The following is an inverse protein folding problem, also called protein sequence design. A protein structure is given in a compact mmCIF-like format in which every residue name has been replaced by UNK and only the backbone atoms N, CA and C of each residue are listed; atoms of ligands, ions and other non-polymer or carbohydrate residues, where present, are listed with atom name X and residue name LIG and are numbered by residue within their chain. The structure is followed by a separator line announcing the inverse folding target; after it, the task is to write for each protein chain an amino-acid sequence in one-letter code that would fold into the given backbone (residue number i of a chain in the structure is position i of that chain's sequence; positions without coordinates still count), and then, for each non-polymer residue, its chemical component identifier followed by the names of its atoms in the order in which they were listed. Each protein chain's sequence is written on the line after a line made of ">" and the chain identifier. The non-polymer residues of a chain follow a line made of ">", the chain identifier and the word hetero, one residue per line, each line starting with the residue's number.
data_IF_898893199151
#
_entry.id   IF_898893199151
#
_cell.length_a   1.000
_cell.length_b   1.000
_cell.length_c   1.000
_cell.angle_alpha   90.00
_cell.angle_beta   90.00
_cell.angle_gamma   90.00
#
_symmetry.space_group_name_H-M   'P 1'
#
loop_
_entity.id
_entity.type
_entity.pdbx_description
1 polymer ?
#
# COMPACT_ATOMS: atom_id res chain seq x y z
N UNK A 1 0.53 11.12 11.13
CA UNK A 1 1.16 11.22 9.53
C UNK A 1 0.20 11.71 8.33
N UNK A 2 0.31 12.90 7.67
CA UNK A 2 -0.62 13.37 6.57
C UNK A 2 -1.24 12.41 5.48
N UNK A 3 -0.25 11.50 5.06
CA UNK A 3 -0.49 10.54 3.50
C UNK A 3 -1.30 9.39 4.16
N UNK A 4 -1.35 8.84 5.39
CA UNK A 4 -2.25 7.59 5.56
C UNK A 4 -3.54 8.38 6.28
N UNK A 5 -3.76 9.15 6.35
CA UNK A 5 -4.96 9.87 6.65
C UNK A 5 -5.75 10.24 5.54
N UNK A 6 -4.79 10.59 4.13
CA UNK A 6 -5.39 10.63 3.12
C UNK A 6 -5.90 9.49 2.08
N UNK A 7 -4.71 8.56 2.78
CA UNK A 7 -5.08 7.44 1.74
C UNK A 7 -5.75 6.06 2.36
N UNK A 8 -5.96 5.95 3.83
CA UNK A 8 -6.87 5.48 4.80
C UNK A 8 -7.64 5.46 5.46
N UNK A 9 -7.09 6.81 6.36
CA UNK A 9 -8.62 6.75 7.40
C UNK A 9 -9.62 7.51 7.24
N UNK A 10 -9.18 8.60 5.84
CA UNK A 10 -10.17 9.43 5.48
C UNK A 10 -11.11 9.09 4.93
N UNK A 11 -10.99 7.58 3.54
CA UNK A 11 -11.99 7.36 2.67
C UNK A 11 -12.85 6.54 3.15
N UNK A 12 -11.75 5.37 4.44
CA UNK A 12 -12.54 4.27 5.17
C UNK A 12 -14.02 5.29 6.12
N UNK A 13 -13.47 6.44 7.05
CA UNK A 13 -14.88 7.28 7.54
C UNK A 13 -16.01 7.63 6.50
N UNK A 14 -15.65 8.18 5.16
CA UNK A 14 -16.16 8.29 4.68
C UNK A 14 -17.38 7.82 3.93
N UNK A 15 -17.21 6.72 3.59
CA UNK A 15 -17.79 5.05 3.17
C UNK A 15 -18.11 4.49 4.45
N UNK A 16 -18.16 4.83 5.55
CA UNK A 16 -18.30 3.95 6.61
C UNK A 16 -18.19 3.12 6.92
N UNK A 17 -16.44 2.52 6.37
CA UNK A 17 -15.99 1.39 6.60
C UNK A 17 -15.19 0.92 8.02
N UNK A 18 -15.06 -0.55 8.42
CA UNK A 18 -14.82 -0.42 9.27
C UNK A 18 -13.23 -0.73 9.28
N UNK A 19 -12.67 -0.71 8.32
CA UNK A 19 -11.03 -0.80 8.71
C UNK A 19 -10.48 1.37 8.19
N UNK A 20 -9.13 1.41 7.98
CA UNK A 20 -8.50 2.52 7.74
C UNK A 20 -7.47 2.60 8.89
N UNK A 21 -7.83 1.98 9.83
CA UNK A 21 -6.81 2.80 11.30
C UNK A 21 -6.32 1.45 11.68
N UNK A 22 -5.40 1.35 12.36
CA UNK A 22 -4.67 0.35 13.38
C UNK A 22 -4.88 0.53 14.79
N UNK A 23 -5.93 -0.24 15.34
CA UNK A 23 -6.50 -0.40 16.27
C UNK A 23 -7.38 -1.19 17.01
N UNK A 24 -7.47 -1.79 18.30
CA UNK A 24 -7.76 -2.87 18.62
C UNK A 24 -9.60 -3.22 18.00
N UNK A 25 -9.87 -4.65 17.72
CA UNK A 25 -11.33 -4.86 16.73
C UNK A 25 -11.66 -4.01 15.42
N UNK A 26 -10.48 -3.28 14.93
CA UNK A 26 -10.16 -3.13 13.48
C UNK A 26 -9.79 -4.61 12.75
N UNK A 27 -10.28 -4.50 11.19
CA UNK A 27 -9.70 -5.34 10.61
C UNK A 27 -8.15 -5.36 10.76
N UNK A 28 -7.22 -6.84 9.96
CA UNK A 28 -6.05 -6.93 9.92
C UNK A 28 -5.54 -6.40 8.33
N UNK A 29 -6.23 -5.29 7.94
CA UNK A 29 -5.79 -4.69 7.00
C UNK A 29 -4.37 -4.09 6.97
N UNK A 30 -3.31 -4.40 6.23
CA UNK A 30 -1.91 -3.92 7.13
C UNK A 30 -1.17 -3.99 5.13
N UNK A 31 -0.09 -3.05 5.70
CA UNK A 31 0.87 -2.62 4.75
C UNK A 31 2.06 -3.09 5.81
N UNK A 32 3.42 -3.51 5.33
CA UNK A 32 4.69 -3.49 5.95
C UNK A 32 5.65 -2.74 4.73
N UNK A 33 6.18 -1.88 5.06
CA UNK A 33 7.03 -0.85 4.04
C UNK A 33 8.35 -0.54 4.71
N UNK A 34 9.36 -0.77 3.91
CA UNK A 34 10.79 0.16 3.92
C UNK A 34 10.81 1.45 3.33
N UNK A 35 10.39 2.38 4.80
CA UNK A 35 10.53 3.94 4.20
C UNK A 35 11.91 4.45 3.66
N UNK A 36 13.09 3.82 3.44
CA UNK A 36 13.97 4.51 3.44
C UNK A 36 14.74 3.66 2.36
N UNK A 37 14.57 2.58 1.64
CA UNK A 37 14.31 2.04 0.57
C UNK A 37 14.35 2.27 -0.71
N UNK A 38 15.28 2.93 -1.41
CA UNK A 38 15.12 3.34 -3.00
C UNK A 38 14.89 2.36 -3.85
N UNK A 39 13.86 2.60 -4.90
CA UNK A 39 13.83 1.77 -6.26
C UNK A 39 13.99 2.76 -7.48
N UNK A 40 14.10 1.59 -8.73
CA UNK A 40 14.04 2.44 -9.88
C UNK A 40 12.26 1.58 -10.52
N UNK A 41 11.18 1.94 -10.37
CA UNK A 41 10.13 1.44 -10.75
C UNK A 41 10.62 0.82 -12.79
N UNK A 42 10.23 -0.40 -12.90
CA UNK A 42 10.47 -0.71 -14.00
C UNK A 42 9.17 -1.93 -14.13
N UNK A 43 8.39 -1.00 -15.48
CA UNK A 43 7.07 -1.13 -15.67
C UNK A 43 7.55 -2.75 -16.47
N UNK A 44 7.92 -3.42 -17.07
CA UNK A 44 7.60 -4.77 -16.46
C UNK A 44 7.93 -5.99 -15.40
N UNK A 45 8.13 -5.49 -14.46
CA UNK A 45 7.93 -5.72 -12.94
C UNK A 45 6.61 -6.09 -12.50
N UNK A 46 5.51 -4.87 -13.02
CA UNK A 46 4.55 -4.48 -12.46
C UNK A 46 3.63 -5.89 -12.22
N UNK A 47 2.63 -5.86 -11.52
CA UNK A 47 1.67 -7.25 -11.61
C UNK A 47 0.55 -7.08 -12.25
N UNK A 48 -0.06 -5.32 -12.57
CA UNK A 48 -1.31 -5.33 -13.52
C UNK A 48 -1.00 -5.83 -14.87
N UNK A 49 -2.74 -6.05 -15.41
CA UNK A 49 -2.46 -6.27 -16.86
C UNK A 49 -1.92 -5.24 -17.82
N UNK A 50 -2.29 -4.61 -17.29
CA UNK A 50 -1.59 -3.19 -18.39
C UNK A 50 -0.53 -2.27 -17.58
N UNK A 51 0.73 -2.48 -18.61
CA UNK A 51 1.62 -1.76 -17.85
C UNK A 51 1.62 -0.60 -18.96
N UNK A 52 0.77 0.64 -19.03
CA UNK A 52 0.85 1.32 -19.25
C UNK A 52 0.71 2.59 -18.30
N UNK A 53 2.07 3.12 -18.14
CA UNK A 53 2.13 3.57 -16.45
C UNK A 53 2.88 5.13 -17.12
N UNK A 54 3.38 6.56 -16.72
CA UNK A 54 3.88 7.06 -16.92
C UNK A 54 5.51 7.23 -16.23
N UNK A 55 5.25 6.50 -15.19
CA UNK A 55 6.47 5.66 -14.28
C UNK A 55 7.43 5.08 -14.20
N UNK A 56 7.38 4.82 -15.76
CA UNK A 56 8.81 3.79 -15.99
C UNK A 56 10.10 4.21 -15.91
N UNK A 57 10.99 3.75 -15.26
CA UNK A 57 12.04 4.11 -15.05
C UNK A 57 12.44 5.21 -13.67
N UNK A 58 11.34 5.62 -13.37
CA UNK A 58 11.25 6.94 -12.58
C UNK A 58 11.86 6.15 -11.00
N UNK A 59 12.61 7.10 -10.38
CA UNK A 59 13.63 6.54 -9.40
C UNK A 59 12.30 6.86 -7.45
N UNK A 60 11.81 6.16 -7.25
CA UNK A 60 11.44 6.06 -6.10
C UNK A 60 11.67 6.03 -4.78
N UNK A 61 10.87 6.18 -3.83
CA UNK A 61 11.10 6.13 -2.07
C UNK A 61 10.16 5.03 -1.52
N UNK A 62 10.38 4.59 -0.41
CA UNK A 62 9.46 3.85 0.08
C UNK A 62 9.22 2.54 -0.54
N UNK A 63 8.99 1.19 -0.20
CA UNK A 63 9.35 -0.30 -0.32
C UNK A 63 8.09 -0.88 -0.06
N UNK A 64 7.19 -1.31 -0.29
CA UNK A 64 6.16 -2.38 -0.28
C UNK A 64 6.97 -3.70 0.57
N UNK A 65 6.87 -4.08 1.74
CA UNK A 65 7.66 -5.72 1.95
C UNK A 65 6.59 -6.63 1.91
N UNK A 66 5.57 -6.64 2.55
CA UNK A 66 4.48 -7.51 2.46
C UNK A 66 2.48 -6.57 2.81
N UNK A 67 1.42 -7.29 2.34
CA UNK A 67 0.27 -6.73 2.65
C UNK A 67 -0.62 -7.82 3.04
N UNK A 68 -0.99 -7.31 4.00
CA UNK A 68 -2.30 -8.31 4.18
C UNK A 68 -3.47 -7.74 4.32
N UNK A 69 -4.74 -8.47 4.37
CA UNK A 69 -5.97 -8.58 4.40
C UNK A 69 -6.80 -9.44 5.35
N UNK A 70 -7.17 -8.88 6.08
CA UNK A 70 -8.05 -9.33 7.28
C UNK A 70 -6.93 -10.57 7.70
N UNK A 71 -5.71 -9.81 8.70
CA UNK A 71 -4.60 -10.85 8.83
C UNK A 71 -4.17 -12.37 7.92
N UNK A 72 -4.58 -12.31 6.61
CA UNK A 72 -3.60 -13.03 5.76
C UNK A 72 -2.88 -12.33 5.06
N UNK A 73 -1.16 -12.64 4.67
CA UNK A 73 -0.84 -12.12 3.88
C UNK A 73 -1.04 -12.27 2.28
N UNK A 74 -1.22 -11.58 1.66
CA UNK A 74 -1.60 -11.63 0.33
C UNK A 74 -0.65 -10.77 -0.50
N UNK A 75 0.37 -10.60 -0.61
CA UNK A 75 1.58 -9.95 -1.21
C UNK A 75 2.93 -9.92 -0.64
N UNK A 76 3.91 -10.11 -0.79
CA UNK A 76 4.92 -10.13 0.08
C UNK A 76 6.01 -11.38 -0.20
N UNK A 77 7.27 -11.86 0.28
CA UNK A 77 7.42 -12.90 0.97
C UNK A 77 7.50 -13.13 2.38
#
# INVERSE_FOLDING_TARGET
>A
PGLFRALALNPAKRLGLPSGRLAIGAPADLVMFDANQPFVLDRATLKSKSKNTPFDGARLQGRILASFVAGKQVFGQ
#
